data_IF_766584714794
#
_entry.id   IF_766584714794
#
_cell.length_a   1.000
_cell.length_b   1.000
_cell.length_c   1.000
_cell.angle_alpha   90.00
_cell.angle_beta   90.00
_cell.angle_gamma   90.00
#
_symmetry.space_group_name_H-M   'P 1'
#
loop_
_entity.id
_entity.type
_entity.pdbx_description
1 polymer ?
#
# COMPACT_ATOMS: atom_id res chain seq x y z
N UNK A 1 56.22 -29.87 -62.43
CA UNK A 1 56.44 -28.39 -62.93
C UNK A 1 54.89 -27.82 -63.39
N UNK A 2 54.67 -26.65 -63.23
CA UNK A 2 54.90 -26.07 -62.21
C UNK A 2 53.30 -25.33 -60.97
N UNK A 3 53.47 -25.39 -59.70
CA UNK A 3 53.81 -24.97 -59.01
C UNK A 3 52.90 -23.19 -58.70
N UNK A 4 51.87 -23.41 -57.60
CA UNK A 4 51.70 -22.52 -56.76
C UNK A 4 51.04 -20.98 -57.30
N UNK A 5 50.16 -19.84 -56.43
CA UNK A 5 50.72 -19.65 -54.82
C UNK A 5 49.03 -19.40 -54.23
N UNK A 6 48.99 -20.04 -52.95
CA UNK A 6 48.43 -19.15 -52.45
C UNK A 6 48.05 -18.21 -51.96
N UNK A 7 46.75 -17.37 -51.73
CA UNK A 7 46.85 -16.00 -51.15
C UNK A 7 45.70 -15.59 -50.61
N UNK A 8 46.06 -15.44 -49.19
CA UNK A 8 44.97 -14.93 -48.27
C UNK A 8 45.05 -13.55 -48.38
N UNK A 9 43.38 -13.75 -48.49
CA UNK A 9 42.59 -12.05 -48.46
C UNK A 9 42.11 -11.81 -47.27
N UNK A 10 43.04 -11.21 -46.41
CA UNK A 10 42.96 -10.27 -45.15
C UNK A 10 41.69 -9.36 -45.85
N UNK A 11 40.53 -9.18 -45.09
CA UNK A 11 39.36 -8.25 -45.34
C UNK A 11 39.27 -7.69 -43.93
N UNK A 12 39.70 -6.56 -44.09
CA UNK A 12 39.96 -5.70 -42.91
C UNK A 12 38.39 -5.07 -43.19
N UNK A 13 37.40 -5.11 -42.65
CA UNK A 13 36.30 -4.37 -42.35
C UNK A 13 36.15 -3.51 -41.41
N UNK A 14 36.29 -1.91 -42.11
CA UNK A 14 36.20 -0.42 -41.55
C UNK A 14 34.80 -0.64 -40.94
N UNK A 15 34.65 -0.79 -39.51
CA UNK A 15 33.32 -0.62 -38.54
C UNK A 15 33.74 1.38 -38.60
N UNK A 16 32.69 1.71 -39.31
CA UNK A 16 32.20 3.00 -38.88
C UNK A 16 32.15 3.35 -37.72
N UNK A 17 32.82 3.91 -37.12
CA UNK A 17 31.94 4.40 -35.45
C UNK A 17 31.21 5.96 -35.41
N UNK A 18 29.94 5.87 -35.96
CA UNK A 18 29.45 7.63 -35.68
C UNK A 18 29.24 7.55 -34.12
N UNK A 19 30.31 7.82 -33.46
CA UNK A 19 29.59 8.47 -31.69
C UNK A 19 29.38 9.48 -31.84
N UNK A 20 28.22 9.84 -31.51
CA UNK A 20 27.59 10.80 -30.93
C UNK A 20 27.47 10.65 -29.47
N UNK A 21 27.66 11.33 -28.54
CA UNK A 21 27.75 11.44 -27.73
C UNK A 21 26.28 10.51 -26.47
N UNK A 22 26.50 9.24 -27.10
CA UNK A 22 25.71 8.29 -26.30
C UNK A 22 26.14 8.47 -24.52
N UNK A 23 25.33 8.67 -23.56
CA UNK A 23 25.09 9.52 -22.54
C UNK A 23 25.39 7.87 -22.01
N UNK A 24 26.72 7.37 -21.50
CA UNK A 24 26.73 5.74 -20.78
C UNK A 24 25.79 5.43 -20.01
N UNK A 25 25.19 4.31 -19.40
CA UNK A 25 23.85 3.92 -18.92
C UNK A 25 24.86 3.99 -17.53
N UNK A 26 24.13 4.77 -17.15
CA UNK A 26 24.80 5.46 -14.93
C UNK A 26 23.70 3.87 -14.65
N UNK A 27 25.30 3.43 -14.31
CA UNK A 27 25.11 2.88 -13.16
C UNK A 27 23.87 2.72 -11.94
N UNK A 28 23.26 1.78 -11.66
CA UNK A 28 22.23 2.11 -10.31
C UNK A 28 22.82 3.10 -8.68
N UNK A 29 24.15 3.07 -8.84
CA UNK A 29 24.80 3.33 -7.89
C UNK A 29 24.45 5.06 -7.22
N UNK A 30 24.10 5.78 -8.20
CA UNK A 30 24.20 6.97 -7.79
C UNK A 30 22.78 8.23 -7.74
N UNK A 31 21.26 6.79 -7.97
CA UNK A 31 20.31 7.27 -7.30
C UNK A 31 19.94 6.90 -5.66
N UNK A 32 19.73 8.16 -4.95
CA UNK A 32 19.51 8.38 -3.74
C UNK A 32 18.06 7.09 -3.22
N UNK A 33 17.32 7.03 -3.88
CA UNK A 33 15.88 6.13 -3.56
C UNK A 33 16.54 4.49 -3.80
N UNK A 34 17.30 4.74 -4.70
CA UNK A 34 17.93 2.86 -5.02
C UNK A 34 18.63 2.75 -4.06
N UNK A 35 19.64 3.59 -3.06
CA UNK A 35 20.42 3.18 -2.38
C UNK A 35 19.54 3.17 -1.34
N UNK A 36 18.62 3.85 -1.41
CA UNK A 36 18.11 3.70 0.49
C UNK A 36 17.25 2.42 0.27
N UNK A 37 16.48 2.02 -0.70
CA UNK A 37 15.74 0.35 -0.94
C UNK A 37 16.80 -0.25 -0.62
N UNK A 38 17.47 -0.35 -1.75
CA UNK A 38 19.09 -1.57 -1.32
C UNK A 38 19.19 -1.67 0.34
N UNK A 39 19.85 -0.56 0.82
CA UNK A 39 19.77 -0.56 2.72
C UNK A 39 18.78 -1.14 3.55
N UNK A 40 17.65 -0.66 3.10
CA UNK A 40 16.62 -1.47 3.68
C UNK A 40 16.14 -3.03 3.65
N UNK A 41 16.37 -3.15 2.44
CA UNK A 41 16.51 -4.90 1.87
C UNK A 41 17.41 -5.25 2.50
N UNK A 42 18.67 -4.97 2.09
CA UNK A 42 20.27 -5.34 3.23
C UNK A 42 19.82 -5.92 4.45
N UNK A 43 19.20 -4.87 5.08
CA UNK A 43 19.30 -5.30 6.32
C UNK A 43 17.67 -5.78 6.69
N UNK A 44 16.71 -5.89 5.92
CA UNK A 44 16.26 -7.59 6.03
C UNK A 44 16.53 -8.61 5.72
N UNK A 45 17.56 -8.83 4.68
CA UNK A 45 18.26 -10.12 4.51
C UNK A 45 18.96 -10.68 5.21
N UNK A 46 19.68 -9.61 6.16
CA UNK A 46 20.65 -9.72 6.95
C UNK A 46 19.64 -10.28 8.65
N UNK A 47 18.46 -10.39 8.59
CA UNK A 47 17.90 -10.53 9.75
C UNK A 47 16.78 -11.97 9.13
N UNK A 48 17.43 -12.62 7.92
CA UNK A 48 16.59 -13.61 7.62
C UNK A 48 15.43 -13.36 6.77
N UNK A 49 15.21 -12.32 6.42
CA UNK A 49 13.86 -12.04 5.64
C UNK A 49 14.14 -12.56 4.21
N UNK A 50 13.16 -13.30 3.15
CA UNK A 50 13.27 -13.38 1.91
C UNK A 50 12.34 -12.61 1.04
N UNK A 51 11.92 -11.81 1.64
CA UNK A 51 10.54 -10.92 0.90
C UNK A 51 11.83 -9.41 0.74
N UNK A 52 11.56 -9.24 -0.82
CA UNK A 52 12.25 -7.55 -0.82
C UNK A 52 11.21 -6.74 -0.38
N UNK A 53 11.71 -5.44 0.31
CA UNK A 53 10.75 -4.41 1.04
C UNK A 53 10.20 -3.77 -0.60
N UNK A 54 9.04 -2.92 0.21
CA UNK A 54 7.76 -2.27 -1.39
C UNK A 54 8.51 -1.57 -1.20
N UNK A 55 8.95 -0.33 -2.48
CA UNK A 55 9.22 1.38 -2.29
C UNK A 55 7.96 2.02 -2.30
N UNK A 56 6.90 2.76 -1.84
CA UNK A 56 5.95 3.54 -1.62
C UNK A 56 5.62 4.98 -1.71
N UNK A 57 6.17 5.42 -2.60
CA UNK A 57 6.04 6.62 -2.73
C UNK A 57 4.71 7.46 -2.91
N UNK A 58 4.66 9.14 -2.55
CA UNK A 58 3.16 9.51 -3.20
C UNK A 58 3.05 9.83 -4.47
N UNK A 59 2.22 10.05 -4.97
CA UNK A 59 2.16 10.59 -6.73
C UNK A 59 3.04 11.26 -6.98
N UNK A 60 3.04 12.41 -6.00
CA UNK A 60 3.88 13.58 -6.33
C UNK A 60 5.54 13.53 -6.81
N UNK A 61 5.89 12.43 -6.57
CA UNK A 61 7.35 11.91 -6.22
C UNK A 61 7.44 11.41 -7.59
N UNK A 62 6.63 11.08 -8.19
CA UNK A 62 6.91 10.43 -9.77
C UNK A 62 7.09 11.77 -10.60
N UNK A 63 6.77 12.34 -10.77
CA UNK A 63 6.77 13.92 -11.08
C UNK A 63 6.14 13.76 -12.86
N UNK A 64 4.74 13.12 -13.19
CA UNK A 64 4.28 12.58 -14.50
C UNK A 64 4.62 13.67 -15.77
N UNK A 65 4.62 14.55 -15.50
CA UNK A 65 4.85 15.96 -16.33
C UNK A 65 6.45 15.63 -16.89
N UNK A 66 7.35 16.25 -15.91
CA UNK A 66 8.53 16.37 -16.26
C UNK A 66 9.91 15.60 -16.61
N UNK A 67 9.52 13.96 -16.06
CA UNK A 67 10.01 13.09 -15.57
C UNK A 67 11.44 13.47 -14.62
N UNK A 68 11.38 14.15 -13.89
CA UNK A 68 12.24 14.58 -12.84
C UNK A 68 12.23 13.76 -11.75
N UNK A 69 11.05 13.29 -10.94
CA UNK A 69 10.82 12.48 -10.15
C UNK A 69 11.66 10.97 -10.37
N UNK A 70 10.88 10.41 -9.22
CA UNK A 70 11.43 8.93 -9.09
C UNK A 70 11.13 8.40 -10.37
N UNK A 71 12.43 7.31 -10.46
CA UNK A 71 12.32 6.64 -11.86
C UNK A 71 12.31 5.31 -11.73
N UNK A 72 10.84 4.78 -11.77
CA UNK A 72 9.82 3.18 -11.72
C UNK A 72 10.80 1.92 -11.86
N UNK A 73 11.66 2.95 -13.25
CA UNK A 73 12.37 1.19 -14.13
C UNK A 73 13.88 1.47 -13.36
N UNK A 74 14.37 2.39 -12.61
CA UNK A 74 15.46 2.34 -11.96
C UNK A 74 15.22 1.35 -10.73
N UNK A 75 13.94 1.93 -10.13
CA UNK A 75 13.76 0.58 -8.85
C UNK A 75 13.52 -0.73 -9.03
N UNK A 76 12.79 -1.42 -10.57
CA UNK A 76 13.03 -2.31 -10.96
C UNK A 76 13.99 -2.96 -11.45
N UNK A 77 14.87 -2.57 -11.94
CA UNK A 77 15.87 -2.76 -12.30
C UNK A 77 16.95 -3.23 -11.07
N UNK A 78 16.89 -2.50 -9.89
CA UNK A 78 17.41 -2.59 -9.02
C UNK A 78 16.45 -3.96 -8.14
N UNK A 79 15.36 -4.23 -8.24
CA UNK A 79 14.54 -5.57 -7.85
C UNK A 79 13.65 -4.52 -6.55
N UNK A 80 13.28 -3.53 -6.75
CA UNK A 80 12.45 -3.10 -5.36
C UNK A 80 10.61 -2.77 -6.21
N UNK A 81 9.76 -3.29 -6.09
CA UNK A 81 8.65 -3.28 -6.20
C UNK A 81 7.60 -1.64 -5.88
N UNK A 82 7.18 -0.86 -6.66
CA UNK A 82 6.69 0.27 -6.61
C UNK A 82 5.13 0.25 -6.30
N UNK A 83 4.17 0.99 -5.12
CA UNK A 83 3.12 1.10 -5.05
C UNK A 83 2.52 2.45 -4.51
N UNK A 84 2.23 2.92 -5.54
CA UNK A 84 2.06 4.77 -5.47
C UNK A 84 0.88 4.89 -4.58
N UNK A 85 0.47 6.21 -3.60
CA UNK A 85 -0.73 6.46 -2.86
C UNK A 85 -0.30 8.32 -3.11
N UNK A 86 -1.82 8.41 -2.21
CA UNK A 86 -3.16 7.82 -2.81
C UNK A 86 -3.09 8.60 -4.33
N UNK A 87 -4.12 7.70 -5.08
CA UNK A 87 -4.29 8.42 -6.30
C UNK A 87 -6.56 8.13 -6.78
N UNK A 88 -6.60 9.24 -6.98
CA UNK A 88 -8.42 9.24 -6.47
C UNK A 88 -8.29 9.45 -8.04
N UNK A 89 -8.32 9.78 -9.23
CA UNK A 89 -8.95 9.89 -10.49
C UNK A 89 -7.67 9.20 -11.55
N UNK A 90 -9.20 9.11 -12.31
CA UNK A 90 -8.43 7.66 -13.13
C UNK A 90 -7.58 8.39 -14.87
N UNK A 91 -7.17 9.61 -14.99
CA UNK A 91 -6.11 10.00 -15.62
C UNK A 91 -4.81 9.40 -15.20
N UNK A 92 -4.51 10.44 -13.66
CA UNK A 92 -3.31 9.70 -12.85
C UNK A 92 -3.34 8.30 -13.17
N UNK A 93 -4.34 7.25 -12.67
CA UNK A 93 -4.14 5.61 -12.53
C UNK A 93 -3.64 5.44 -13.74
N UNK A 94 -4.33 5.77 -14.92
CA UNK A 94 -4.27 5.34 -16.46
C UNK A 94 -2.71 5.77 -16.46
N UNK A 95 -2.19 6.68 -16.42
CA UNK A 95 -0.55 7.14 -16.04
C UNK A 95 0.35 6.60 -15.51
N UNK A 96 -0.42 6.07 -14.56
CA UNK A 96 0.62 5.10 -13.66
C UNK A 96 0.71 3.74 -14.23
N UNK A 97 -0.39 3.37 -14.08
CA UNK A 97 -0.20 1.76 -15.15
C UNK A 97 0.70 1.77 -16.09
N UNK A 98 0.60 2.75 -17.25
CA UNK A 98 1.50 3.02 -18.41
C UNK A 98 2.64 2.96 -17.99
N UNK A 99 2.98 3.97 -17.02
CA UNK A 99 4.66 4.11 -15.78
C UNK A 99 5.53 2.49 -15.58
N UNK A 100 4.04 1.66 -15.77
CA UNK A 100 4.57 0.60 -15.10
C UNK A 100 4.56 0.47 -13.51
N UNK A 101 3.92 0.88 -12.30
CA UNK A 101 4.08 0.46 -10.99
C UNK A 101 3.42 -0.87 -10.88
N UNK A 102 3.85 -1.49 -9.48
CA UNK A 102 3.14 -2.38 -9.78
C UNK A 102 1.88 -2.15 -8.64
N UNK A 103 1.41 -1.37 -8.08
CA UNK A 103 -0.12 -1.17 -7.35
C UNK A 103 -0.01 0.57 -6.94
N UNK A 104 -1.53 0.34 -7.04
CA UNK A 104 -1.83 2.07 -6.07
C UNK A 104 -2.67 2.10 -5.20
N UNK A 105 -2.66 3.00 -4.44
CA UNK A 105 -3.27 2.66 -3.16
C UNK A 105 -4.53 3.79 -3.60
N UNK A 106 -6.08 4.11 -3.59
CA UNK A 106 -6.70 4.62 -3.63
C UNK A 106 -8.22 4.68 -2.61
N UNK A 107 -8.39 5.83 -2.51
CA UNK A 107 -9.47 6.26 -1.74
C UNK A 107 -11.21 5.63 -3.07
N UNK A 108 -10.45 5.54 -4.11
CA UNK A 108 -11.55 5.27 -5.00
C UNK A 108 -11.86 4.10 -5.52
N UNK A 109 -12.04 2.92 -5.22
CA UNK A 109 -11.39 1.55 -5.43
C UNK A 109 -12.17 1.40 -6.72
N UNK A 110 -13.39 1.94 -6.61
CA UNK A 110 -14.42 1.81 -7.89
C UNK A 110 -13.70 2.96 -9.39
N UNK A 111 -12.84 3.67 -9.15
CA UNK A 111 -12.42 3.88 -10.54
C UNK A 111 -10.96 3.07 -10.56
N UNK A 112 -10.12 2.93 -9.22
CA UNK A 112 -9.56 2.00 -9.77
C UNK A 112 -9.26 0.62 -10.31
N UNK A 113 -10.71 0.19 -10.08
CA UNK A 113 -11.21 -0.96 -10.52
C UNK A 113 -11.17 -0.83 -12.12
N UNK A 114 -11.79 0.02 -12.52
CA UNK A 114 -12.13 0.81 -13.94
C UNK A 114 -10.50 0.66 -14.74
N UNK A 115 -9.60 1.51 -14.06
CA UNK A 115 -8.69 1.62 -14.60
C UNK A 115 -8.05 0.31 -15.08
N UNK A 116 -7.93 -0.36 -14.28
CA UNK A 116 -7.46 -1.78 -14.65
C UNK A 116 -7.95 -2.57 -15.32
N UNK A 117 -9.65 -2.64 -15.52
CA UNK A 117 -10.07 -3.53 -16.18
C UNK A 117 -10.32 -2.59 -17.89
N UNK A 118 -9.66 -1.44 -17.62
CA UNK A 118 -9.70 -0.82 -19.02
C UNK A 118 -8.20 -0.81 -19.67
N UNK A 119 -7.47 -1.24 -18.78
CA UNK A 119 -5.80 -1.07 -19.20
C UNK A 119 -5.63 -2.34 -20.22
N UNK A 120 -5.20 -1.87 -21.14
CA UNK A 120 -4.41 -2.64 -22.34
C UNK A 120 -2.95 -2.38 -22.79
N UNK A 121 -1.75 -2.57 -21.73
CA UNK A 121 -0.43 -2.83 -21.76
C UNK A 121 0.19 -3.18 -23.15
N UNK A 122 -0.16 -4.21 -23.96
CA UNK A 122 -0.02 -4.11 -25.07
C UNK A 122 -0.24 -3.74 -25.96
N UNK A 123 -1.39 -3.05 -26.22
CA UNK A 123 -2.28 -1.79 -27.17
C UNK A 123 -2.22 -2.79 -28.31
N UNK A 124 -2.78 -4.23 -28.21
CA UNK A 124 -3.60 -4.87 -29.10
C UNK A 124 -5.46 -4.48 -29.34
N UNK A 125 -5.69 -3.81 -28.44
CA UNK A 125 -7.04 -3.58 -28.67
C UNK A 125 -8.11 -4.16 -28.07
N UNK A 126 -7.69 -4.93 -27.01
CA UNK A 126 -7.91 -5.86 -26.08
C UNK A 126 -8.39 -5.24 -24.58
N UNK A 127 -8.58 -4.84 -24.01
CA UNK A 127 -8.55 -4.53 -22.14
C UNK A 127 -8.27 -5.71 -21.14
N UNK A 128 -7.83 -5.24 -20.39
CA UNK A 128 -7.84 -6.45 -18.91
C UNK A 128 -6.23 -7.00 -18.89
N UNK A 129 -5.29 -6.70 -19.30
CA UNK A 129 -3.92 -7.49 -18.92
C UNK A 129 -4.02 -7.77 -17.85
N UNK A 130 -4.19 -7.03 -16.83
CA UNK A 130 -3.93 -7.13 -15.58
C UNK A 130 -4.84 -7.81 -14.66
N UNK A 131 -6.27 -8.47 -15.63
CA UNK A 131 -7.42 -9.36 -14.92
C UNK A 131 -6.79 -11.15 -14.90
N UNK A 132 -7.57 -11.65 -14.09
CA UNK A 132 -7.08 -13.04 -14.14
C UNK A 132 -8.05 -14.07 -15.30
N UNK A 133 -8.01 -14.58 -15.53
CA UNK A 133 -9.04 -15.87 -15.72
C UNK A 133 -10.80 -16.01 -15.87
N UNK A 134 -10.37 -15.17 -14.47
CA UNK A 134 -12.00 -15.39 -14.11
C UNK A 134 -12.29 -13.83 -14.54
N UNK A 135 -11.62 -12.91 -14.65
CA UNK A 135 -11.74 -11.46 -15.31
C UNK A 135 -11.75 -10.33 -14.09
N UNK A 136 -10.78 -11.50 -12.47
CA UNK A 136 -11.00 -10.44 -11.51
C UNK A 136 -9.48 -9.67 -11.86
N UNK A 137 -9.09 -8.83 -10.87
CA UNK A 137 -7.68 -8.23 -10.72
C UNK A 137 -6.66 -9.12 -9.97
N UNK A 138 -5.72 -9.86 -11.09
CA UNK A 138 -5.43 -10.54 -10.84
C UNK A 138 -3.88 -9.85 -9.86
N UNK A 139 -3.79 -10.18 -8.42
CA UNK A 139 -3.25 -9.61 -7.37
C UNK A 139 -1.41 -9.70 -7.72
N UNK A 140 -0.77 -10.72 -8.70
CA UNK A 140 0.20 -11.30 -9.05
C UNK A 140 0.84 -10.41 -10.14
N UNK A 141 -0.18 -9.52 -10.86
CA UNK A 141 0.17 -8.69 -11.70
C UNK A 141 -0.16 -7.18 -11.23
N UNK A 142 -0.91 -7.07 -10.60
CA UNK A 142 -0.85 -5.74 -10.04
C UNK A 142 -1.59 -5.57 -8.55
N UNK A 143 -1.34 -4.37 -7.83
CA UNK A 143 -1.58 -4.48 -6.41
C UNK A 143 -2.85 -3.55 -6.28
N UNK A 144 -3.66 -3.41 -6.75
CA UNK A 144 -4.68 -2.32 -6.56
C UNK A 144 -5.29 -2.61 -4.81
N UNK A 145 -5.06 -1.21 -4.03
CA UNK A 145 -5.30 -1.27 -2.62
C UNK A 145 -6.16 -0.29 -2.80
N UNK A 146 -7.23 -0.91 -2.01
CA UNK A 146 -8.35 -0.01 -0.84
C UNK A 146 -7.65 0.82 -0.07
N UNK A 147 -7.56 2.11 -0.34
CA UNK A 147 -6.91 2.84 0.84
C UNK A 147 -8.18 3.38 1.94
N UNK A 148 -7.32 2.59 3.33
CA UNK A 148 -8.88 2.64 4.14
C UNK A 148 -9.91 1.69 4.31
N UNK A 149 -9.59 0.90 3.06
CA UNK A 149 -10.76 0.41 2.77
C UNK A 149 -11.28 0.64 0.96
N UNK A 150 -12.52 1.80 1.34
CA UNK A 150 -12.71 2.69 0.42
C UNK A 150 -13.20 4.04 0.52
N UNK A 151 -12.11 4.99 1.37
CA UNK A 151 -12.56 5.86 2.06
C UNK A 151 -13.44 6.74 1.21
N UNK A 152 -13.36 7.39 -0.19
CA UNK A 152 -14.04 8.16 -0.68
C UNK A 152 -15.74 7.54 -1.25
N UNK A 153 -16.25 6.35 -0.65
CA UNK A 153 -17.11 5.68 -0.81
C UNK A 153 -17.70 5.28 1.08
N UNK A 154 -17.17 4.88 1.75
CA UNK A 154 -17.70 4.45 2.98
C UNK A 154 -16.81 5.07 3.69
N UNK A 155 -17.43 5.75 5.10
CA UNK A 155 -16.31 5.67 6.35
C UNK A 155 -15.55 5.30 6.46
N UNK A 156 -13.79 6.25 6.58
CA UNK A 156 -12.34 5.36 6.45
C UNK A 156 -12.23 4.52 7.91
N UNK A 157 -11.16 2.82 6.96
CA UNK A 157 -11.10 2.20 8.51
C UNK A 157 -12.57 1.61 9.21
N UNK A 158 -13.47 1.30 8.85
CA UNK A 158 -14.60 0.78 8.37
C UNK A 158 -14.84 -0.77 8.19
N UNK A 159 -15.57 -1.47 8.62
CA UNK A 159 -15.78 -2.81 8.18
C UNK A 159 -16.89 -2.44 6.57
N UNK A 160 -17.31 -1.30 6.46
CA UNK A 160 -18.68 -1.16 5.48
C UNK A 160 -17.56 -0.58 4.57
N UNK A 161 -16.29 0.07 4.63
CA UNK A 161 -15.76 0.52 3.95
C UNK A 161 -14.40 -0.76 3.19
N UNK A 162 -14.04 -1.38 3.99
CA UNK A 162 -13.40 -3.01 3.44
C UNK A 162 -14.47 -3.52 2.88
N UNK A 163 -15.73 -3.72 3.24
CA UNK A 163 -16.26 -4.31 2.27
C UNK A 163 -16.92 -3.47 0.89
N UNK A 164 -16.65 -2.43 0.69
CA UNK A 164 -17.01 -1.25 -0.61
C UNK A 164 -15.67 -1.84 -1.33
N UNK A 165 -14.14 -1.89 -0.87
CA UNK A 165 -13.20 -2.49 -1.58
C UNK A 165 -12.91 -3.99 -2.09
N UNK A 166 -13.60 -4.39 -1.06
CA UNK A 166 -13.71 -6.15 -1.69
C UNK A 166 -14.88 -6.35 -2.45
N UNK A 167 -15.61 -5.66 -2.87
CA UNK A 167 -17.30 -5.35 -3.98
C UNK A 167 -16.74 -5.09 -5.46
N UNK A 168 -15.59 -4.31 -5.18
CA UNK A 168 -14.91 -3.73 -6.36
C UNK A 168 -13.51 -4.25 -6.68
N UNK A 169 -12.98 -5.49 -6.23
CA UNK A 169 -12.34 -6.25 -6.68
C UNK A 169 -10.77 -6.01 -6.17
N UNK A 170 -10.64 -4.88 -5.30
CA UNK A 170 -9.29 -4.65 -4.89
C UNK A 170 -8.21 -5.99 -3.95
N UNK A 171 -7.22 -6.06 -4.47
CA UNK A 171 -5.96 -7.05 -3.90
C UNK A 171 -6.06 -7.45 -3.30
N UNK A 172 -5.61 -5.95 -2.27
CA UNK A 172 -4.94 -5.50 -0.83
C UNK A 172 -6.44 -4.72 -0.22
N UNK A 173 -6.22 -4.54 0.94
CA UNK A 173 -7.15 -3.82 1.65
C UNK A 173 -5.80 -3.12 2.71
N UNK A 174 -5.63 -1.98 2.20
CA UNK A 174 -4.73 -0.72 3.04
C UNK A 174 -5.45 -0.21 4.31
N UNK A 175 -4.51 -0.63 5.37
CA UNK A 175 -5.38 0.11 6.50
C UNK A 175 -4.56 0.52 7.64
N UNK A 176 -4.99 1.70 8.30
CA UNK A 176 -4.16 2.59 9.71
C UNK A 176 -4.49 1.52 10.76
N UNK A 177 -3.48 1.24 11.76
CA UNK A 177 -3.41 0.94 13.06
C UNK A 177 -2.63 2.10 13.75
N UNK A 178 -3.44 1.94 15.21
CA UNK A 178 -2.81 2.45 16.34
C UNK A 178 -3.52 1.93 17.44
N UNK A 179 -2.74 2.23 18.73
CA UNK A 179 -2.93 1.14 20.17
C UNK A 179 -3.94 2.03 20.82
N UNK A 180 -4.58 1.54 21.78
CA UNK A 180 -5.77 1.42 22.59
C UNK A 180 -4.85 1.27 23.47
N UNK A 181 -5.22 1.65 24.94
CA UNK A 181 -5.23 1.71 26.47
C UNK A 181 -4.17 0.21 26.29
N UNK A 182 -4.97 -1.37 26.45
CA UNK A 182 -4.74 -2.31 26.87
C UNK A 182 -4.03 -2.91 25.62
N UNK A 183 -3.17 -2.27 24.72
CA UNK A 183 -2.19 -2.18 23.66
C UNK A 183 -2.61 -3.32 22.35
N UNK A 184 -4.12 -3.57 22.34
CA UNK A 184 -4.77 -3.99 21.03
C UNK A 184 -4.90 -2.73 19.93
N UNK A 185 -4.48 -3.27 18.39
CA UNK A 185 -3.96 -2.46 17.17
C UNK A 185 -5.59 -2.52 16.64
N UNK A 186 -6.27 -0.91 16.80
CA UNK A 186 -7.34 -0.77 16.31
C UNK A 186 -6.96 -0.12 14.68
N UNK A 187 -8.29 0.14 13.98
CA UNK A 187 -8.08 0.49 13.01
C UNK A 187 -8.93 2.10 13.18
N UNK A 188 -7.51 3.07 12.86
CA UNK A 188 -7.61 4.17 12.59
C UNK A 188 -6.52 5.03 12.28
N UNK A 189 -6.66 6.04 11.71
CA UNK A 189 -5.72 6.81 10.70
C UNK A 189 -5.16 8.09 11.76
N UNK A 190 -5.89 8.14 12.72
CA UNK A 190 -5.42 9.46 13.61
C UNK A 190 -5.50 8.68 15.33
N UNK A 191 -4.65 9.15 16.06
CA UNK A 191 -4.37 9.05 17.43
C UNK A 191 -5.30 9.09 17.98
N UNK A 192 -6.34 10.05 17.85
CA UNK A 192 -7.81 10.76 18.43
C UNK A 192 -8.46 9.98 17.16
N UNK A 193 -9.74 10.02 18.19
CA UNK A 193 -11.25 9.94 17.58
C UNK A 193 -11.88 11.47 16.97
N UNK A 194 -11.69 11.92 16.05
CA UNK A 194 -12.69 13.04 15.59
C UNK A 194 -14.07 13.11 15.54
N UNK A 195 -14.61 14.31 15.93
CA UNK A 195 -15.85 15.12 15.54
C UNK A 195 -16.41 14.90 14.24
N UNK A 196 -15.40 15.12 13.29
CA UNK A 196 -15.20 15.21 12.18
C UNK A 196 -16.01 13.89 11.72
N UNK A 197 -15.65 13.02 12.09
CA UNK A 197 -15.41 11.61 11.79
C UNK A 197 -16.40 10.60 12.84
N UNK A 198 -16.43 10.73 13.89
CA UNK A 198 -17.37 9.66 15.07
C UNK A 198 -18.03 10.71 16.30
N UNK A 199 -19.02 9.90 16.65
CA UNK A 199 -19.98 10.32 17.54
C UNK A 199 -20.23 9.23 18.45
N UNK A 200 -20.75 9.36 19.60
CA UNK A 200 -21.18 8.64 20.39
C UNK A 200 -22.24 7.77 19.99
N UNK A 201 -22.08 6.36 20.52
CA UNK A 201 -22.90 5.22 19.83
C UNK A 201 -24.67 5.46 20.01
N UNK A 202 -24.86 6.23 21.30
CA UNK A 202 -25.98 6.68 21.32
C UNK A 202 -26.72 7.58 20.38
N UNK A 203 -25.81 8.10 19.41
CA UNK A 203 -25.79 9.35 18.63
C UNK A 203 -25.64 10.56 18.55
N UNK A 204 -25.67 10.93 19.92
CA UNK A 204 -24.91 12.17 20.35
C UNK A 204 -23.44 12.38 20.30
N UNK A 205 -23.14 13.98 19.66
CA UNK A 205 -22.32 14.45 19.16
C UNK A 205 -21.20 14.33 19.81
N UNK A 206 -19.89 13.85 19.60
CA UNK A 206 -18.67 14.06 20.16
C UNK A 206 -18.31 15.51 20.07
N UNK A 207 -17.82 16.42 21.23
CA UNK A 207 -17.76 17.59 21.65
C UNK A 207 -16.59 18.22 21.55
N UNK A 208 -14.90 17.32 21.83
CA UNK A 208 -14.17 16.99 21.44
C UNK A 208 -13.39 16.01 20.86
N UNK A 209 -12.53 15.51 20.55
CA UNK A 209 -11.41 14.60 20.22
C UNK A 209 -11.04 14.06 21.53
N UNK A 210 -10.93 12.70 21.12
CA UNK A 210 -10.85 11.82 22.36
C UNK A 210 -9.32 10.45 22.31
N UNK A 211 -8.25 10.54 23.00
CA UNK A 211 -7.70 9.66 22.64
C UNK A 211 -7.57 8.42 22.51
N UNK A 212 -7.51 7.78 21.46
CA UNK A 212 -7.56 6.34 21.51
C UNK A 212 -6.65 5.58 22.67
N UNK A 213 -5.42 5.89 22.84
CA UNK A 213 -4.65 5.64 23.45
C UNK A 213 -4.94 5.88 25.11
N UNK A 214 -5.95 6.32 25.57
CA UNK A 214 -6.85 6.48 26.61
C UNK A 214 -7.75 5.61 27.17
N UNK A 215 -8.62 4.71 25.76
CA UNK A 215 -9.22 3.81 26.14
C UNK A 215 -9.21 2.64 26.06
N UNK A 216 -9.55 1.64 26.34
CA UNK A 216 -9.57 -0.07 26.03
C UNK A 216 -10.23 -0.32 25.07
N UNK A 217 -10.05 -1.39 23.93
CA UNK A 217 -10.84 -1.47 23.20
C UNK A 217 -12.42 -1.87 23.07
N UNK A 218 -12.64 -2.37 25.09
CA UNK A 218 -13.92 -2.78 24.78
C UNK A 218 -14.68 -1.24 25.02
N UNK A 219 -13.87 -0.50 25.84
CA UNK A 219 -14.47 1.31 26.18
C UNK A 219 -14.66 1.69 24.98
N UNK A 220 -13.81 1.83 23.87
CA UNK A 220 -13.72 2.11 22.68
C UNK A 220 -15.38 1.89 21.64
N UNK A 221 -15.30 0.85 21.63
CA UNK A 221 -16.09 0.05 21.17
C UNK A 221 -17.66 0.19 21.15
N UNK A 222 -17.72 -0.12 22.45
CA UNK A 222 -18.89 0.72 23.67
C UNK A 222 -19.71 1.86 23.18
N UNK A 223 -19.29 2.97 23.03
CA UNK A 223 -19.02 4.51 23.37
C UNK A 223 -18.80 4.93 21.86
N UNK A 224 -18.31 4.44 20.87
CA UNK A 224 -18.21 5.28 20.00
C UNK A 224 -18.66 4.66 18.40
N UNK A 225 -18.99 5.39 17.85
CA UNK A 225 -19.31 4.88 15.83
C UNK A 225 -18.47 5.80 15.67
N UNK A 226 -17.68 5.50 14.06
CA UNK A 226 -17.04 6.60 13.31
C UNK A 226 -17.34 6.13 11.95
N UNK A 227 -19.20 6.41 11.49
CA UNK A 227 -19.79 7.15 9.97
C UNK A 227 -20.37 8.11 9.83
N UNK A 228 -19.50 9.12 10.16
CA UNK A 228 -19.95 10.35 9.82
C UNK A 228 -19.17 11.01 8.24
N UNK A 229 -20.04 11.30 7.76
CA UNK A 229 -19.06 11.42 6.37
C UNK A 229 -18.02 13.05 6.04
N UNK A 230 -17.85 13.02 5.16
CA UNK A 230 -16.38 13.73 5.18
C UNK A 230 -16.85 14.62 3.80
N UNK A 231 -17.23 16.14 3.85
CA UNK A 231 -17.61 17.26 3.46
C UNK A 231 -16.94 17.24 1.53
N UNK A 232 -15.61 16.44 1.50
CA UNK A 232 -14.78 16.65 0.46
C UNK A 232 -14.85 15.48 -0.55
N UNK A 233 -16.13 14.68 0.36
CA UNK A 233 -16.26 12.81 -0.38
C UNK A 233 -17.40 12.83 -0.88
N UNK A 234 -18.19 13.53 -1.44
CA UNK A 234 -19.53 13.77 -2.23
C UNK A 234 -20.02 11.97 -2.39
N UNK A 235 -19.32 10.96 -2.88
CA UNK A 235 -19.80 9.81 -3.23
C UNK A 235 -20.01 9.05 -1.75
N UNK A 236 -19.41 9.26 -0.71
CA UNK A 236 -19.40 8.91 0.43
C UNK A 236 -21.30 8.60 0.95
N UNK A 237 -21.09 7.64 1.36
CA UNK A 237 -22.16 7.04 2.59
C UNK A 237 -21.84 6.48 3.63
N UNK A 238 -23.14 6.19 4.41
CA UNK A 238 -22.58 5.52 5.96
C UNK A 238 -24.22 5.12 5.55
N UNK A 239 -25.01 4.45 5.07
CA UNK A 239 -26.03 3.52 4.42
C UNK A 239 -26.29 1.99 4.58
N UNK A 240 -26.10 1.43 5.67
CA UNK A 240 -26.49 -0.26 5.95
C UNK A 240 -26.14 -0.54 5.19
N UNK A 241 -27.48 -0.69 4.46
CA UNK A 241 -28.48 -1.29 3.20
C UNK A 241 -27.09 -1.65 2.29
N UNK A 242 -25.89 -0.80 2.09
CA UNK A 242 -25.22 -1.26 1.08
C UNK A 242 -24.13 -1.70 1.99
N UNK A 243 -23.98 -2.16 3.36
CA UNK A 243 -22.77 -2.75 3.20
C UNK A 243 -23.58 -4.09 4.15
N UNK A 244 -23.90 -4.88 3.64
CA UNK A 244 -25.04 -6.35 3.98
C UNK A 244 -23.72 -7.30 5.39
N UNK A 245 -22.59 -7.62 4.24
CA UNK A 245 -21.93 -8.41 4.86
C UNK A 245 -21.01 -7.76 6.13
N UNK A 246 -20.79 -6.26 6.30
CA UNK A 246 -20.01 -5.98 7.59
C UNK A 246 -21.67 -5.60 8.71
N UNK A 247 -22.74 -5.49 8.37
CA UNK A 247 -23.69 -5.36 9.10
C UNK A 247 -23.85 -7.35 9.91
N UNK A 248 -23.96 -7.82 8.98
CA UNK A 248 -23.99 -9.58 9.15
C UNK A 248 -22.79 -10.03 10.25
N UNK A 249 -21.82 -9.45 10.01
CA UNK A 249 -20.08 -9.61 10.98
C UNK A 249 -20.66 -8.96 12.13
N UNK A 250 -20.44 -7.67 11.49
CA UNK A 250 -20.94 -6.76 13.18
C UNK A 250 -22.67 -7.59 14.65
N UNK A 251 -23.56 -8.15 14.00
CA UNK A 251 -24.37 -8.88 14.71
C UNK A 251 -23.49 -10.24 15.21
N UNK A 252 -23.03 -10.78 14.33
CA UNK A 252 -22.74 -12.20 15.08
C UNK A 252 -21.49 -12.12 15.71
N UNK A 253 -20.62 -11.13 15.65
CA UNK A 253 -19.51 -10.84 16.59
C UNK A 253 -20.23 -10.35 18.03
N UNK A 254 -21.23 -9.80 17.86
CA UNK A 254 -21.59 -8.51 18.91
C UNK A 254 -20.43 -7.56 19.26
N UNK A 255 -20.18 -6.82 17.57
CA UNK A 255 -20.38 -5.32 17.90
C UNK A 255 -21.37 -4.58 17.87
N UNK A 256 -21.46 -3.28 18.25
CA UNK A 256 -22.69 -2.82 18.59
C UNK A 256 -23.30 -2.23 17.36
N UNK A 257 -22.18 -1.72 15.99
CA UNK A 257 -22.37 -0.90 14.92
C UNK A 257 -21.37 -2.06 13.64
N UNK A 258 -21.80 -1.67 13.21
CA UNK A 258 -20.77 -1.98 11.98
C UNK A 258 -19.84 -0.80 12.13
N UNK A 259 -20.15 0.65 11.94
CA UNK A 259 -18.94 1.64 11.98
C UNK A 259 -18.25 1.41 13.55
N UNK A 260 -18.48 0.61 14.31
CA UNK A 260 -17.54 0.63 15.20
C UNK A 260 -16.30 0.38 15.09
N UNK A 261 -15.10 1.00 15.21
CA UNK A 261 -13.36 0.97 14.96
C UNK A 261 -13.13 -0.25 15.41
N UNK A 262 -12.95 -0.73 14.51
CA UNK A 262 -12.64 -2.51 14.27
C UNK A 262 -11.19 -2.54 14.76
N UNK A 263 -10.77 -3.66 15.50
CA UNK A 263 -9.33 -4.08 16.12
C UNK A 263 -9.16 -4.56 14.81
N UNK A 264 -7.59 -4.81 14.22
CA UNK A 264 -6.87 -5.49 13.29
C UNK A 264 -7.23 -6.90 13.11
N UNK A 265 -7.76 -7.70 14.55
CA UNK A 265 -7.91 -9.25 14.20
C UNK A 265 -9.32 -9.06 13.72
N UNK A 266 -10.26 -7.91 13.98
CA UNK A 266 -11.67 -8.40 13.78
C UNK A 266 -11.40 -7.50 12.11
N UNK A 267 -10.69 -7.36 11.30
CA UNK A 267 -10.29 -6.86 10.02
C UNK A 267 -10.14 -8.57 9.35
N UNK A 268 -8.80 -8.60 9.70
CA UNK A 268 -8.66 -10.13 9.10
C UNK A 268 -9.58 -11.09 9.70
N UNK A 269 -10.59 -11.75 10.41
CA UNK A 269 -11.55 -12.25 10.24
C UNK A 269 -12.78 -12.15 9.82
N UNK A 270 -13.15 -10.33 9.13
CA UNK A 270 -13.82 -10.05 8.19
C UNK A 270 -13.60 -10.58 6.91
N UNK A 271 -12.70 -10.25 6.69
CA UNK A 271 -12.18 -11.09 5.51
C UNK A 271 -11.56 -12.57 5.08
N UNK A 272 -11.68 -12.96 6.03
CA UNK A 272 -10.95 -13.87 6.18
C UNK A 272 -11.35 -15.44 5.02
N UNK A 273 -12.54 -15.03 4.44
CA UNK A 273 -13.26 -16.26 3.25
C UNK A 273 -12.41 -15.31 2.19
N UNK A 274 -11.43 -14.45 1.97
CA UNK A 274 -11.32 -13.52 0.36
C UNK A 274 -10.07 -14.01 0.53
N UNK A 275 -9.85 -13.99 -1.32
CA UNK A 275 -8.32 -14.40 -1.11
C UNK A 275 -7.96 -12.61 -1.45
N UNK A 276 -7.89 -11.94 -0.08
CA UNK A 276 -7.32 -10.40 -0.51
C UNK A 276 -6.16 -10.86 0.62
N UNK A 277 -4.93 -9.41 0.51
CA UNK A 277 -3.81 -9.50 1.16
C UNK A 277 -4.19 -8.08 1.86
N UNK A 278 -3.23 -7.95 2.87
CA UNK A 278 -3.13 -6.01 3.61
C UNK A 278 -2.18 -5.75 3.27
N UNK A 279 -2.60 -4.12 3.59
CA UNK A 279 -1.04 -3.55 4.05
C UNK A 279 -1.09 -2.29 5.14
N UNK A 280 -0.52 -3.38 6.12
CA UNK A 280 -0.85 -2.41 7.72
C UNK A 280 -0.31 -1.47 7.99
N UNK A 281 -0.53 -0.09 8.00
CA UNK A 281 0.80 1.16 8.23
C UNK A 281 0.19 1.03 9.79
N UNK A 282 1.92 1.25 10.16
CA UNK A 282 2.16 1.89 11.49
C UNK A 282 1.92 3.31 11.54
N UNK A 283 1.20 4.04 12.34
CA UNK A 283 1.07 5.38 12.42
C UNK A 283 1.64 6.15 13.59
N UNK A 284 2.28 6.94 13.25
CA UNK A 284 2.76 8.14 14.16
C UNK A 284 2.17 9.06 15.03
N UNK A 285 2.07 8.92 16.38
CA UNK A 285 1.47 9.93 17.07
C UNK A 285 1.91 11.48 17.08
N UNK A 286 1.21 12.48 16.25
CA UNK A 286 1.04 13.43 15.95
C UNK A 286 2.11 13.96 14.60
N UNK A 287 2.33 12.89 14.07
CA UNK A 287 3.56 12.71 12.89
C UNK A 287 5.13 12.85 12.91
N UNK A 288 5.45 13.33 14.55
CA UNK A 288 6.80 13.57 14.75
C UNK A 288 7.19 12.42 15.87
N UNK A 289 6.13 11.92 17.00
CA UNK A 289 6.98 10.97 17.75
C UNK A 289 6.75 9.68 17.13
N UNK A 290 8.68 8.93 17.70
CA UNK A 290 8.47 7.50 16.97
C UNK A 290 7.75 6.87 17.58
N UNK A 291 7.54 5.75 16.70
CA UNK A 291 6.56 4.86 16.48
C UNK A 291 7.40 3.61 17.95
N UNK A 292 6.43 3.46 19.00
CA UNK A 292 7.15 2.39 20.10
C UNK A 292 7.32 1.26 19.14
N UNK A 293 8.19 0.48 20.11
CA UNK A 293 8.31 -1.17 19.72
C UNK A 293 6.96 -2.07 19.66
N UNK A 294 6.17 -1.51 20.34
CA UNK A 294 5.08 -2.04 21.37
C UNK A 294 3.62 -2.59 20.08
N UNK A 295 4.07 -1.10 19.05
CA UNK A 295 3.19 -1.02 18.40
C UNK A 295 3.63 -2.07 17.37
N UNK A 296 4.34 -1.98 16.60
CA UNK A 296 5.19 -2.71 15.72
C UNK A 296 4.90 -4.57 16.08
N UNK A 297 5.27 -4.81 17.68
CA UNK A 297 5.12 -6.28 18.01
C UNK A 297 3.62 -6.65 17.85
N UNK A 298 2.54 -5.60 18.68
CA UNK A 298 0.92 -5.87 18.51
C UNK A 298 0.91 -6.06 17.29
N UNK A 299 0.77 -5.61 16.19
CA UNK A 299 0.86 -5.54 14.78
C UNK A 299 0.96 -6.96 14.13
N UNK A 300 2.37 -7.15 14.77
CA UNK A 300 2.96 -8.18 14.13
C UNK A 300 2.68 -9.80 15.27
N UNK A 301 2.11 -9.66 16.07
CA UNK A 301 1.40 -10.74 16.60
C UNK A 301 0.10 -10.73 16.06
N UNK A 302 -0.74 -10.23 15.66
CA UNK A 302 -2.05 -9.72 14.91
C UNK A 302 -2.26 -10.53 13.60
N UNK A 303 -0.93 -10.60 13.35
CA UNK A 303 -0.87 -11.01 11.54
C UNK A 303 -0.05 -12.57 11.80
N UNK A 304 0.88 -12.95 12.69
CA UNK A 304 1.40 -14.23 12.87
C UNK A 304 0.58 -15.06 13.38
N UNK A 305 -0.04 -14.70 14.34
CA UNK A 305 -0.74 -15.77 15.30
C UNK A 305 -2.17 -16.16 14.28
N UNK A 306 -2.50 -15.85 13.26
CA UNK A 306 -3.64 -15.88 12.54
C UNK A 306 -2.63 -16.68 10.80
N UNK A 307 -1.31 -16.94 10.84
CA UNK A 307 -0.42 -17.44 9.37
C UNK A 307 -0.65 -16.24 8.08
N UNK A 308 -0.72 -15.24 8.82
CA UNK A 308 -1.08 -13.89 7.88
C UNK A 308 -0.25 -13.65 7.48
N UNK A 309 1.28 -14.11 7.27
CA UNK A 309 2.75 -13.44 7.10
C UNK A 309 3.16 -13.21 5.31
N UNK A 310 2.34 -14.35 4.32
CA UNK A 310 2.57 -14.34 3.03
C UNK A 310 1.33 -13.27 2.38
N UNK A 311 0.01 -13.06 3.24
CA UNK A 311 -0.86 -12.14 3.11
C UNK A 311 -1.27 -10.74 4.24
N UNK A 312 0.39 -9.89 4.41
CA UNK A 312 0.28 -9.06 5.03
C UNK A 312 1.88 -8.23 4.99
N UNK A 313 1.52 -7.46 4.29
CA UNK A 313 2.73 -6.36 4.74
C UNK A 313 2.35 -5.17 5.66
N UNK A 314 3.62 -5.04 5.77
CA UNK A 314 3.64 -3.58 7.35
C UNK A 314 4.21 -2.52 6.68
N UNK A 315 3.63 -1.15 6.55
CA UNK A 315 4.18 -0.07 6.18
C UNK A 315 3.82 1.08 7.38
N UNK A 316 5.16 2.13 6.87
CA UNK A 316 5.35 3.23 7.89
C UNK A 316 6.31 4.27 6.61
N UNK A 317 5.72 5.82 7.04
CA UNK A 317 7.22 6.62 7.45
C UNK A 317 7.86 6.75 8.12
N UNK A 318 7.79 6.05 9.31
CA UNK A 318 9.50 5.74 10.18
C UNK A 318 9.85 4.75 9.94
N UNK A 319 11.45 4.86 9.30
CA UNK A 319 12.13 3.67 8.88
C UNK A 319 13.03 2.79 10.43
N UNK A 320 12.84 3.47 11.74
CA UNK A 320 13.37 2.80 12.92
C UNK A 320 12.16 1.94 12.80
N UNK A 321 10.80 2.26 12.74
CA UNK A 321 9.84 1.14 13.20
C UNK A 321 10.08 0.14 12.47
N UNK A 322 10.22 0.61 10.69
CA UNK A 322 10.68 -0.86 9.89
C UNK A 322 11.62 -1.65 10.16
N UNK A 323 12.84 -0.53 10.42
CA UNK A 323 13.89 -1.35 10.64
C UNK A 323 13.60 -2.05 12.06
N UNK A 324 13.15 -1.77 13.11
CA UNK A 324 13.27 -2.78 14.75
C UNK A 324 11.98 -4.35 13.93
N UNK A 325 11.14 -3.62 13.16
CA UNK A 325 9.85 -4.97 12.88
C UNK A 325 10.88 -5.79 11.85
N UNK A 326 11.68 -5.87 11.16
CA UNK A 326 12.82 -6.32 10.18
C UNK A 326 13.49 -7.31 11.17
N UNK A 327 13.90 -6.69 12.24
CA UNK A 327 14.71 -7.43 13.41
C UNK A 327 14.40 -8.42 14.14
N UNK A 328 12.90 -8.24 14.80
CA UNK A 328 11.92 -8.84 15.67
C UNK A 328 11.10 -9.67 14.60
N UNK A 329 10.53 -9.40 13.44
CA UNK A 329 9.42 -10.00 12.65
C UNK A 329 9.85 -10.27 11.27
N UNK A 330 10.49 -10.85 10.64
CA UNK A 330 11.66 -10.91 9.70
C UNK A 330 11.02 -11.56 8.53
N UNK A 331 10.09 -12.16 8.75
CA UNK A 331 8.99 -13.06 8.26
C UNK A 331 7.77 -12.12 7.30
N UNK A 332 7.62 -10.77 8.04
CA UNK A 332 6.57 -9.87 7.69
C UNK A 332 7.73 -8.77 6.79
N UNK A 333 7.11 -8.58 5.03
CA UNK A 333 7.79 -7.93 4.69
C UNK A 333 7.29 -6.53 4.94
N UNK A 334 8.37 -5.24 4.48
CA UNK A 334 7.97 -3.73 4.78
C UNK A 334 7.94 -3.40 3.49
N UNK A 335 7.07 -2.40 4.11
CA UNK A 335 6.71 -1.29 2.66
C UNK A 335 7.10 -0.08 2.97
N UNK A 336 8.09 0.67 2.75
CA UNK A 336 8.74 1.96 3.06
C UNK A 336 7.85 2.82 2.24
N UNK A 337 7.10 3.70 3.08
CA UNK A 337 6.62 5.13 2.60
C UNK A 337 7.45 6.56 2.47
N UNK A 338 7.10 7.12 0.93
CA UNK A 338 7.66 8.35 0.77
C UNK A 338 7.06 9.08 0.61
N UNK A 339 6.98 10.42 1.46
CA UNK A 339 6.42 12.25 1.22
C UNK A 339 7.48 12.99 0.89
N UNK A 340 8.90 12.52 0.48
CA UNK A 340 10.09 13.33 0.10
C UNK A 340 11.24 12.12 -1.07
N UNK A 341 11.59 12.59 -2.19
CA UNK A 341 12.71 12.34 -2.61
C UNK A 341 13.87 12.07 -1.63
N UNK A 342 13.98 10.81 -1.43
CA UNK A 342 15.20 10.70 -0.42
C UNK A 342 16.38 11.58 -0.76
N UNK A 343 17.51 11.73 0.27
CA UNK A 343 18.55 12.24 0.31
C UNK A 343 19.86 11.36 0.80
N UNK A 344 21.13 11.74 1.02
CA UNK A 344 21.85 11.09 1.78
C UNK A 344 22.28 11.02 2.77
N UNK A 345 21.31 11.85 3.34
CA UNK A 345 21.10 11.81 4.58
C UNK A 345 20.14 10.65 5.31
N UNK A 346 19.38 10.19 4.61
CA UNK A 346 18.25 9.08 4.51
C UNK A 346 19.26 7.61 4.79
N UNK A 347 20.43 7.78 4.24
CA UNK A 347 20.81 6.21 4.32
C UNK A 347 21.44 5.66 5.54
#
# INVERSE_FOLDING_TARGET
MPSAPFTALLVAGLASACTGPGRAPSTPRTDPTVRLMDTVRAHARAHGSTKSPVCSPSVELLDLKDRQGLDVRRLHDAGHPVVVWTVNDLPTMRALLQRGVDGIISDRPDLLAQAVRDFDANADGTPGDLLDADGLLDAKRFDAQGHRGARGLRPENTLPAFEAALEHGMTTLELDTVLTADGVPVLSHDPELSPAKCRHADGSPLPAPVSIASLTVARLQATYVCDKLLKDRPEQTNDRARSPEAVAFAARTGLPDPYTVPTLSQVFAFAQARRVRFNVELKRINGKTPITPAHGDAVAQAILSRGLADRADVQSFDPSALRLLQTRHPTLRTVYLLEHLPTDADL
#
